data_IF_622433968927
#
_entry.id   IF_622433968927
#
_cell.length_a   1.000
_cell.length_b   1.000
_cell.length_c   1.000
_cell.angle_alpha   90.00
_cell.angle_beta   90.00
_cell.angle_gamma   90.00
#
_symmetry.space_group_name_H-M   'P 1'
#
loop_
_entity.id
_entity.type
_entity.pdbx_description
1 polymer ?
#
# COMPACT_ATOMS: atom_id res chain seq x y z
N UNK A 1 3.92 2.84 24.67
CA UNK A 1 4.19 2.87 23.26
C UNK A 1 3.24 3.35 21.70
N UNK A 2 2.76 4.34 22.04
CA UNK A 2 1.41 4.26 20.51
C UNK A 2 2.43 3.96 19.03
N UNK A 3 1.78 3.05 17.80
CA UNK A 3 2.15 3.17 17.07
C UNK A 3 0.69 3.31 16.34
N UNK A 4 0.66 4.01 15.26
CA UNK A 4 -0.16 3.80 13.90
C UNK A 4 0.62 3.48 13.06
N UNK A 5 -0.66 2.08 12.65
CA UNK A 5 -0.11 1.16 11.34
C UNK A 5 -0.99 1.23 10.40
N UNK A 6 -1.21 1.69 9.45
CA UNK A 6 -1.59 1.54 7.72
C UNK A 6 -0.87 0.33 7.28
N UNK A 7 -1.62 -0.98 7.01
CA UNK A 7 -1.60 -2.21 6.19
C UNK A 7 -1.35 -2.05 4.91
N UNK A 8 -0.51 -2.56 4.43
CA UNK A 8 -0.85 -3.05 2.57
C UNK A 8 -2.13 -3.01 2.10
N UNK A 9 -2.54 -3.81 3.05
CA UNK A 9 -4.36 -3.78 2.26
C UNK A 9 -4.92 -4.79 3.34
N UNK A 10 -6.12 -5.34 2.71
CA UNK A 10 -7.68 -5.75 4.09
C UNK A 10 -6.80 -7.22 4.42
N UNK A 11 -5.98 -8.06 3.99
CA UNK A 11 -6.07 -9.42 4.12
C UNK A 11 -5.05 -9.50 5.44
N UNK A 12 -5.05 -11.06 6.27
CA UNK A 12 -4.93 -11.48 7.76
C UNK A 12 -3.37 -11.02 7.81
N UNK A 13 -2.78 -10.95 6.78
CA UNK A 13 -1.08 -11.24 7.03
C UNK A 13 -0.97 -9.55 7.08
N UNK A 14 -1.69 -8.24 6.73
CA UNK A 14 -1.25 -7.33 6.84
C UNK A 14 -1.77 -6.53 7.97
N UNK A 15 -3.41 -7.08 7.83
CA UNK A 15 -4.23 -6.63 9.09
C UNK A 15 -4.01 -6.65 10.35
N UNK A 16 -4.29 -8.15 10.34
CA UNK A 16 -4.71 -9.02 11.61
C UNK A 16 -3.48 -9.54 12.37
N UNK A 17 -2.04 -9.80 11.60
CA UNK A 17 -0.92 -10.71 11.97
C UNK A 17 -0.21 -9.62 12.77
N UNK A 18 0.11 -8.31 12.33
CA UNK A 18 1.24 -7.21 12.80
C UNK A 18 0.31 -6.85 14.49
N UNK A 19 -1.25 -6.63 14.27
CA UNK A 19 -1.66 -6.60 15.82
C UNK A 19 -1.98 -7.51 16.79
N UNK A 20 -1.96 -9.37 16.48
CA UNK A 20 -1.35 -10.43 16.92
C UNK A 20 -0.22 -10.14 17.84
N UNK A 21 0.93 -9.81 16.36
CA UNK A 21 1.98 -9.68 16.98
C UNK A 21 2.54 -8.78 18.12
N UNK A 22 2.10 -7.58 17.99
CA UNK A 22 1.58 -6.84 18.77
C UNK A 22 1.57 -6.28 20.50
N UNK A 23 0.37 -7.74 20.52
CA UNK A 23 -0.29 -7.90 21.63
C UNK A 23 1.09 -9.08 22.67
N UNK A 24 2.18 -9.34 21.90
CA UNK A 24 3.09 -9.95 22.64
C UNK A 24 4.20 -9.23 23.35
N UNK A 25 3.51 -7.96 22.71
CA UNK A 25 5.25 -6.77 23.46
C UNK A 25 3.72 -5.29 24.61
N UNK A 26 3.44 -5.67 25.32
CA UNK A 26 2.20 -5.08 26.16
C UNK A 26 2.73 -3.16 26.38
N UNK A 27 4.02 -3.25 26.35
CA UNK A 27 4.46 -1.89 25.55
C UNK A 27 4.39 -0.83 24.66
N UNK A 28 3.69 -2.02 23.51
CA UNK A 28 3.43 -1.89 22.14
C UNK A 28 1.42 -1.50 22.23
N UNK A 29 1.24 -0.36 21.85
CA UNK A 29 -0.56 -0.04 21.56
C UNK A 29 -0.26 0.23 19.89
N UNK A 30 -0.74 -0.67 19.47
CA UNK A 30 -0.86 -0.77 17.94
C UNK A 30 -2.64 0.18 17.65
N UNK A 31 -2.24 1.04 17.06
CA UNK A 31 -4.05 1.50 16.47
C UNK A 31 -3.75 1.19 14.92
N UNK A 32 -4.69 0.64 14.37
CA UNK A 32 -4.72 0.26 13.09
C UNK A 32 -6.18 0.46 12.59
N UNK A 33 -6.55 1.16 11.71
CA UNK A 33 -8.04 1.49 11.01
C UNK A 33 -9.10 0.26 11.35
N UNK A 34 -10.20 0.52 11.31
CA UNK A 34 -11.16 -0.19 11.09
C UNK A 34 -11.18 -0.77 9.55
N UNK A 35 -11.64 -2.12 9.41
CA UNK A 35 -11.45 -2.63 8.32
C UNK A 35 -12.28 -2.13 7.25
N UNK A 36 -13.81 -1.32 7.67
CA UNK A 36 -14.23 -0.59 6.63
C UNK A 36 -13.19 0.76 5.94
N UNK A 37 -12.46 1.28 6.69
CA UNK A 37 -11.85 2.26 5.92
C UNK A 37 -10.51 1.52 5.15
N UNK A 38 -10.29 -0.03 4.74
CA UNK A 38 -9.49 -0.28 4.56
C UNK A 38 -9.94 -0.79 2.91
N UNK A 39 -9.51 -1.23 1.43
CA UNK A 39 -10.01 -1.66 0.33
C UNK A 39 -9.95 -2.89 1.08
N UNK A 40 -10.76 -3.49 -0.57
CA UNK A 40 -11.07 -5.21 -0.44
C UNK A 40 -10.51 -5.52 -2.19
N UNK A 41 -9.74 -6.03 -2.08
CA UNK A 41 -8.99 -6.54 -3.35
C UNK A 41 -8.92 -5.33 -4.16
N UNK A 42 -9.52 -5.64 -5.38
CA UNK A 42 -9.63 -4.60 -6.65
C UNK A 42 -10.00 -3.21 -5.98
N UNK A 43 -10.83 -2.95 -5.01
CA UNK A 43 -11.71 -2.33 -4.45
C UNK A 43 -10.92 -1.24 -4.09
N UNK A 44 -10.48 0.00 -4.09
CA UNK A 44 -9.86 1.10 -3.58
C UNK A 44 -10.37 1.20 -2.04
N UNK A 45 -9.83 1.76 -1.36
CA UNK A 45 -10.37 2.47 -0.06
C UNK A 45 -10.99 3.45 -0.27
N UNK A 46 -11.97 3.65 0.74
CA UNK A 46 -12.63 5.51 0.90
C UNK A 46 -10.89 5.84 1.49
N UNK A 47 -10.62 6.19 0.19
CA UNK A 47 -9.03 7.41 0.47
C UNK A 47 -9.07 8.58 1.61
N UNK A 48 -10.21 9.46 1.53
CA UNK A 48 -10.67 10.29 2.14
C UNK A 48 -10.67 10.04 3.56
N UNK A 49 -11.80 9.11 3.48
CA UNK A 49 -12.22 8.87 4.99
C UNK A 49 -11.11 7.81 5.85
N UNK A 50 -10.10 7.40 5.00
CA UNK A 50 -9.14 6.61 5.53
C UNK A 50 -7.88 7.78 5.70
N UNK A 51 -8.11 8.93 5.29
CA UNK A 51 -6.95 10.04 5.68
C UNK A 51 -7.48 10.96 6.79
N UNK A 52 -9.00 11.09 6.54
CA UNK A 52 -9.52 11.89 7.85
C UNK A 52 -9.12 11.29 9.25
N UNK A 53 -9.39 9.55 9.19
CA UNK A 53 -9.21 8.88 10.15
C UNK A 53 -7.71 8.84 10.75
N UNK A 54 -6.86 9.15 9.83
CA UNK A 54 -4.96 9.29 10.15
C UNK A 54 -5.20 10.47 10.51
N UNK A 55 -5.52 11.33 10.52
CA UNK A 55 -5.09 12.79 10.63
C UNK A 55 -5.81 13.00 12.05
N UNK A 56 -6.79 12.09 12.59
CA UNK A 56 -6.96 12.40 13.61
C UNK A 56 -6.61 11.62 15.00
N UNK A 57 -5.39 10.90 14.38
CA UNK A 57 -4.77 10.04 15.45
C UNK A 57 -3.53 11.42 15.99
N UNK A 58 -3.09 10.96 16.39
CA UNK A 58 -1.96 11.12 18.00
C UNK A 58 -1.24 10.36 18.25
N UNK A 59 -0.08 9.79 17.35
CA UNK A 59 1.06 8.68 17.94
C UNK A 59 2.16 9.17 17.92
N UNK A 60 3.50 8.72 18.60
CA UNK A 60 4.85 9.51 18.50
C UNK A 60 5.31 8.65 17.26
N UNK A 61 5.01 7.31 16.68
CA UNK A 61 5.40 6.92 15.60
C UNK A 61 3.82 6.11 14.64
N UNK A 62 4.39 6.50 13.42
CA UNK A 62 3.56 6.03 12.15
C UNK A 62 4.31 5.17 11.47
N UNK A 63 3.51 3.62 11.42
CA UNK A 63 4.21 2.90 10.03
C UNK A 63 3.06 2.88 8.65
N UNK A 64 3.56 3.43 7.66
CA UNK A 64 2.15 3.79 6.35
C UNK A 64 2.83 3.05 5.35
N UNK A 65 1.99 1.72 4.80
CA UNK A 65 2.20 1.43 3.18
C UNK A 65 1.69 2.42 2.73
N UNK A 66 2.64 3.04 1.79
CA UNK A 66 2.20 4.25 0.56
C UNK A 66 0.88 3.40 -0.41
N UNK A 67 1.09 2.11 -0.84
CA UNK A 67 0.07 1.74 -1.45
C UNK A 67 -1.49 1.87 -1.36
N UNK A 68 -1.24 1.84 0.23
CA UNK A 68 -2.82 2.14 0.84
C UNK A 68 -3.49 3.77 0.97
N UNK A 69 -2.03 4.37 1.35
CA UNK A 69 -2.26 5.89 1.51
C UNK A 69 -2.46 6.57 0.17
N UNK A 70 -1.89 6.42 -0.88
CA UNK A 70 -2.11 7.18 -1.96
C UNK A 70 -2.88 6.52 -2.89
N UNK A 71 -3.10 4.86 -3.05
CA UNK A 71 -3.90 4.50 -4.32
C UNK A 71 -5.00 3.52 -3.44
N UNK A 72 -5.41 3.22 -2.36
CA UNK A 72 -6.28 2.92 -1.41
C UNK A 72 -5.70 1.66 -1.33
N UNK A 73 -4.73 0.74 -1.33
CA UNK A 73 -3.90 -0.46 -1.34
C UNK A 73 -2.91 -1.03 -2.66
N UNK A 74 -2.79 -2.71 -2.17
CA UNK A 74 -2.10 -3.16 -3.02
C UNK A 74 -2.61 -3.23 -4.64
N UNK A 75 -3.73 -3.40 -4.54
CA UNK A 75 -3.82 -4.32 -6.00
C UNK A 75 -4.86 -2.69 -6.77
N UNK A 76 -5.50 -1.51 -5.76
CA UNK A 76 -5.60 -0.56 -6.34
C UNK A 76 -4.59 0.22 -6.68
N UNK A 77 -3.36 0.12 -6.23
CA UNK A 77 -1.97 1.08 -6.93
C UNK A 77 -1.87 0.20 -8.50
N UNK A 78 -2.49 -0.55 -8.84
CA UNK A 78 -1.78 -1.46 -9.97
C UNK A 78 -3.41 -0.44 -11.02
N UNK A 79 -4.56 -0.37 -10.55
CA UNK A 79 -5.64 -0.54 -11.32
C UNK A 79 -6.30 0.97 -11.10
N UNK A 80 -5.26 2.08 -10.94
CA UNK A 80 -5.94 3.08 -10.66
C UNK A 80 -6.17 3.58 -11.92
N UNK A 81 -6.95 5.18 -11.84
CA UNK A 81 -6.75 5.96 -13.12
C UNK A 81 -6.47 7.26 -13.07
N UNK A 82 -6.50 7.87 -11.55
CA UNK A 82 -5.80 8.75 -10.84
C UNK A 82 -5.06 9.66 -11.63
N UNK A 83 -4.98 11.04 -11.66
CA UNK A 83 -3.93 11.95 -12.38
C UNK A 83 -2.83 11.78 -11.45
N UNK A 84 -1.37 12.21 -11.99
CA UNK A 84 -0.76 12.56 -11.46
C UNK A 84 -0.86 13.49 -10.07
N UNK A 85 -1.10 14.44 -10.41
CA UNK A 85 -1.38 15.61 -9.42
C UNK A 85 -2.44 15.25 -8.26
N UNK A 86 -3.42 14.01 -8.72
CA UNK A 86 -4.44 13.77 -7.50
C UNK A 86 -3.00 12.93 -6.54
N UNK A 87 -2.27 12.03 -7.12
CA UNK A 87 -1.16 11.38 -6.24
C UNK A 87 -0.36 12.14 -5.84
N UNK A 88 0.29 12.89 -6.60
CA UNK A 88 1.19 14.28 -5.38
C UNK A 88 0.38 14.51 -4.56
N UNK A 89 -1.08 15.01 -4.69
CA UNK A 89 -1.51 16.15 -3.31
C UNK A 89 -2.06 14.87 -2.30
N UNK A 90 -2.12 13.08 -2.69
CA UNK A 90 -2.41 12.56 -1.41
C UNK A 90 -0.87 12.37 -0.80
N UNK A 91 0.29 12.18 -1.73
CA UNK A 91 2.12 12.11 -1.11
C UNK A 91 2.08 12.95 -0.08
N UNK A 92 1.69 14.55 -0.55
CA UNK A 92 1.70 15.48 -0.03
C UNK A 92 1.45 15.70 1.31
N UNK A 93 0.04 15.14 1.39
CA UNK A 93 -0.46 14.87 2.75
C UNK A 93 0.14 14.30 3.75
N UNK A 94 1.43 13.79 3.53
CA UNK A 94 2.33 12.97 4.48
C UNK A 94 3.12 14.03 5.14
N UNK A 95 3.54 14.77 4.12
CA UNK A 95 4.45 15.66 4.15
C UNK A 95 3.65 16.49 5.11
N UNK A 96 2.28 17.22 4.88
CA UNK A 96 1.61 17.82 5.73
C UNK A 96 1.51 17.22 7.79
N UNK A 97 1.40 16.03 7.20
CA UNK A 97 0.87 15.18 8.65
C UNK A 97 2.48 15.60 9.31
N UNK A 98 3.58 15.32 8.80
CA UNK A 98 4.88 15.54 9.22
C UNK A 98 5.20 16.89 9.92
N UNK A 99 4.86 17.59 9.13
CA UNK A 99 4.54 19.09 9.76
C UNK A 99 3.79 19.49 10.81
N UNK A 100 2.65 18.48 11.22
CA UNK A 100 2.09 19.23 11.81
C UNK A 100 2.57 18.45 13.31
N UNK A 101 2.89 16.94 13.12
CA UNK A 101 3.33 16.15 14.50
C UNK A 101 4.99 16.28 14.14
N UNK A 102 5.91 17.37 14.55
CA UNK A 102 6.82 16.78 14.08
C UNK A 102 8.01 16.19 15.11
N UNK A 103 7.51 16.06 15.93
CA UNK A 103 8.37 14.62 16.76
C UNK A 103 8.04 13.35 16.48
N UNK A 104 6.72 13.02 15.68
CA UNK A 104 6.73 11.74 15.07
C UNK A 104 7.35 11.09 14.50
N UNK A 105 8.02 10.17 14.40
CA UNK A 105 8.86 9.31 13.30
C UNK A 105 7.79 8.72 12.30
N UNK A 106 7.99 8.74 11.05
CA UNK A 106 6.81 8.16 10.32
C UNK A 106 7.80 6.91 9.30
N UNK A 107 7.68 6.15 9.57
CA UNK A 107 7.90 4.90 8.50
C UNK A 107 7.27 4.88 7.39
N UNK A 108 7.40 4.71 6.25
CA UNK A 108 6.84 4.98 5.13
C UNK A 108 7.43 3.33 4.45
N UNK A 109 6.78 2.74 4.18
CA UNK A 109 6.63 1.43 2.73
C UNK A 109 6.38 1.52 1.27
N UNK A 110 7.11 1.09 0.49
CA UNK A 110 6.81 1.07 -1.19
C UNK A 110 6.64 -0.71 -1.29
N UNK A 111 6.37 -1.08 -2.14
CA UNK A 111 6.67 -2.39 -3.21
C UNK A 111 6.76 -2.04 -4.00
N UNK A 112 7.99 -2.99 -4.51
CA UNK A 112 7.96 -3.45 -6.51
C UNK A 112 7.44 -4.09 -6.76
N UNK A 113 6.74 -4.11 -7.23
CA UNK A 113 6.29 -5.11 -8.37
C UNK A 113 6.86 -6.05 -9.57
N UNK A 114 6.67 -7.26 -8.90
CA UNK A 114 6.82 -8.17 -9.74
C UNK A 114 5.84 -8.29 -11.10
N UNK A 115 6.56 -8.79 -12.23
CA UNK A 115 5.84 -9.01 -13.65
C UNK A 115 5.48 -10.82 -13.30
N UNK A 116 3.72 -11.01 -13.64
CA UNK A 116 3.77 -12.05 -12.96
C UNK A 116 4.13 -13.39 -14.61
N UNK A 117 4.59 -14.64 -14.35
CA UNK A 117 4.96 -15.61 -15.40
C UNK A 117 3.62 -16.44 -15.55
N UNK A 118 2.02 -15.81 -15.53
CA UNK A 118 0.78 -16.79 -16.33
C UNK A 118 -0.43 -15.32 -16.54
N UNK A 119 -1.23 -15.90 -16.98
CA UNK A 119 -2.03 -15.33 -18.10
C UNK A 119 -3.24 -15.33 -16.41
N UNK A 120 -3.35 -14.59 -16.43
CA UNK A 120 -4.72 -14.00 -14.84
C UNK A 120 -5.18 -12.98 -14.47
N UNK A 121 -6.18 -12.26 -14.52
CA UNK A 121 -6.36 -10.67 -13.99
C UNK A 121 -6.98 -11.18 -12.23
N UNK A 122 -6.83 -11.91 -11.63
CA UNK A 122 -7.42 -11.74 -10.69
C UNK A 122 -6.99 -10.80 -9.58
N UNK A 123 -5.52 -10.56 -9.76
CA UNK A 123 -4.77 -9.68 -9.08
C UNK A 123 -4.65 -8.31 -10.03
N UNK A 124 -4.24 -8.83 -11.10
CA UNK A 124 -3.58 -7.91 -12.30
C UNK A 124 -4.53 -7.06 -13.21
N UNK A 125 -4.10 -6.09 -14.11
CA UNK A 125 -5.24 -5.74 -15.20
C UNK A 125 -5.82 -5.97 -15.85
N UNK A 126 -6.70 -6.37 -16.44
CA UNK A 126 -7.75 -7.10 -16.98
C UNK A 126 -6.70 -8.05 -18.28
N UNK A 127 -6.22 -6.73 -18.98
CA UNK A 127 -4.97 -7.14 -20.00
C UNK A 127 -4.03 -8.70 -19.84
N UNK A 128 -3.45 -8.53 -18.26
CA UNK A 128 -2.96 -9.77 -17.33
C UNK A 128 -3.68 -11.38 -17.98
N UNK A 129 -5.13 -11.21 -18.04
CA UNK A 129 -5.66 -12.26 -18.73
C UNK A 129 -5.48 -13.21 -19.49
N UNK A 130 -4.81 -11.82 -20.71
CA UNK A 130 -4.61 -12.80 -22.21
C UNK A 130 -3.24 -12.71 -22.48
N UNK A 131 -2.68 -11.69 -21.85
CA UNK A 131 -1.21 -11.26 -22.23
C UNK A 131 -0.53 -11.36 -21.04
N UNK A 132 -0.72 -11.61 -20.26
CA UNK A 132 0.25 -11.57 -19.00
C UNK A 132 1.99 -12.36 -19.23
N UNK A 133 1.46 -13.51 -19.54
CA UNK A 133 2.65 -14.42 -19.80
C UNK A 133 3.59 -14.24 -21.02
N UNK A 134 2.76 -13.54 -22.08
CA UNK A 134 3.44 -12.91 -22.90
C UNK A 134 4.39 -11.90 -22.52
N UNK A 135 3.82 -10.87 -21.90
CA UNK A 135 4.71 -9.72 -21.42
C UNK A 135 5.78 -10.15 -20.79
N UNK A 136 5.31 -11.13 -19.79
CA UNK A 136 6.58 -11.73 -19.04
C UNK A 136 7.76 -12.00 -19.71
N UNK A 137 7.55 -13.00 -20.60
CA UNK A 137 8.61 -13.63 -21.78
C UNK A 137 9.01 -12.92 -21.99
N UNK A 138 8.41 -11.68 -22.85
CA UNK A 138 9.00 -10.34 -23.80
C UNK A 138 10.35 -9.67 -22.96
N UNK A 139 10.03 -9.43 -21.85
CA UNK A 139 10.38 -8.75 -20.57
C UNK A 139 11.89 -9.59 -20.04
N UNK A 140 11.87 -10.79 -20.31
CA UNK A 140 13.01 -11.76 -19.87
C UNK A 140 13.76 -11.85 -20.83
N UNK A 141 13.10 -12.04 -22.31
CA UNK A 141 13.62 -12.11 -23.78
C UNK A 141 14.77 -10.58 -23.97
N UNK A 142 14.29 -9.73 -23.09
CA UNK A 142 14.97 -8.84 -23.17
C UNK A 142 15.82 -8.01 -22.65
N UNK A 143 15.87 -8.45 -21.27
CA UNK A 143 17.13 -8.31 -20.32
C UNK A 143 18.11 -9.54 -20.64
N UNK A 144 17.76 -10.76 -21.12
CA UNK A 144 19.10 -11.84 -21.38
C UNK A 144 19.67 -11.08 -22.42
N UNK A 145 18.80 -10.65 -23.70
CA UNK A 145 19.68 -10.09 -25.20
C UNK A 145 20.05 -8.58 -25.18
N UNK A 146 19.96 -8.57 -23.71
CA UNK A 146 21.31 -7.19 -23.11
C UNK A 146 22.92 -7.57 -22.54
N UNK A 147 22.45 -8.80 -21.44
CA UNK A 147 23.65 -9.32 -21.20
C UNK A 147 24.21 -10.35 -21.59
N UNK A 148 23.21 -11.25 -22.35
CA UNK A 148 24.66 -12.55 -23.26
C UNK A 148 24.99 -12.15 -25.17
N UNK A 149 25.24 -10.00 -24.94
CA UNK A 149 24.83 -9.84 -26.61
C UNK A 149 26.41 -10.14 -27.13
#
# INVERSE_FOLDING_TARGET
MKILYIPLDERPCNWMYPQMIATLAPEIELVVPPLKLLGQKKQAAPIESLWDWVEAQSCPMLILSLEMMVYGGLLPSRLHQASKDDLFNRLDRIRSLKKRMPEAQIFASNLMMRTPHYDSSEEEPEYYADFGAAIFRWGWLSDRSQREG
#
